data_IF_725213652070
#
_entry.id   IF_725213652070
#
_cell.length_a   1.000
_cell.length_b   1.000
_cell.length_c   1.000
_cell.angle_alpha   90.00
_cell.angle_beta   90.00
_cell.angle_gamma   90.00
#
_symmetry.space_group_name_H-M   'P 1'
#
loop_
_entity.id
_entity.type
_entity.pdbx_description
1 polymer ?
#
# COMPACT_ATOMS: atom_id res chain seq x y z
N UNK A 1 -15.67 15.07 3.94
CA UNK A 1 -15.36 13.79 2.38
C UNK A 1 -15.83 13.02 2.04
N UNK A 2 -16.25 12.88 1.04
CA UNK A 2 -17.25 11.57 0.27
C UNK A 2 -16.36 10.19 0.81
N UNK A 3 -16.98 9.10 1.18
CA UNK A 3 -16.60 7.73 1.22
C UNK A 3 -15.87 7.54 0.09
N UNK A 4 -15.07 6.64 0.13
CA UNK A 4 -13.57 5.98 -0.95
C UNK A 4 -13.52 4.79 -0.01
N UNK A 5 -12.85 3.81 -1.09
CA UNK A 5 -11.60 3.30 -1.19
C UNK A 5 -10.35 3.79 -0.88
N UNK A 6 -9.22 3.75 -0.52
CA UNK A 6 -8.14 4.29 -0.52
C UNK A 6 -6.87 3.50 -0.50
N UNK A 7 -6.28 2.92 -1.69
CA UNK A 7 -5.69 2.10 -1.68
C UNK A 7 -3.77 2.69 -1.53
N UNK A 8 -3.23 2.86 -0.68
CA UNK A 8 -2.09 3.20 -0.07
C UNK A 8 -0.81 1.93 -0.40
N UNK A 9 -0.36 2.08 -1.62
CA UNK A 9 1.30 1.63 -1.83
C UNK A 9 2.54 2.00 -1.86
N UNK A 10 3.80 1.18 -2.42
CA UNK A 10 4.44 1.62 -2.14
C UNK A 10 5.98 0.51 -1.51
N UNK A 11 6.60 0.43 -1.45
CA UNK A 11 8.26 -0.23 -1.22
C UNK A 11 8.15 -0.28 0.15
N UNK A 12 8.92 -1.38 0.60
CA UNK A 12 8.96 -1.47 2.12
C UNK A 12 9.70 -0.66 2.59
N UNK A 13 9.06 -0.32 4.10
CA UNK A 13 9.75 1.38 4.68
C UNK A 13 9.11 2.55 3.89
N UNK A 14 8.99 2.69 3.06
CA UNK A 14 8.08 3.96 1.94
C UNK A 14 7.28 4.85 3.30
N UNK A 15 6.76 4.35 4.64
CA UNK A 15 5.72 4.69 5.78
C UNK A 15 4.57 4.41 5.51
N UNK A 16 4.55 3.46 4.64
CA UNK A 16 2.44 3.19 4.39
C UNK A 16 1.59 3.03 5.43
N UNK A 17 2.23 2.23 6.33
CA UNK A 17 1.59 2.13 7.58
C UNK A 17 0.92 3.27 8.35
N UNK A 18 2.04 3.97 8.88
CA UNK A 18 2.12 5.28 9.56
C UNK A 18 1.29 6.02 8.70
N UNK A 19 1.51 6.34 7.75
CA UNK A 19 0.55 7.10 6.96
C UNK A 19 -1.03 6.72 6.29
N UNK A 20 -0.75 5.35 6.33
CA UNK A 20 -2.40 4.97 6.30
C UNK A 20 -3.21 4.90 7.65
N UNK A 21 -2.52 5.00 8.78
CA UNK A 21 -3.00 5.19 10.33
C UNK A 21 -3.62 6.45 10.50
N UNK A 22 -2.68 7.52 10.03
CA UNK A 22 -2.87 8.80 10.58
C UNK A 22 -3.82 9.41 9.21
N UNK A 23 -4.27 8.55 8.16
CA UNK A 23 -4.74 9.42 7.26
C UNK A 23 -6.25 8.40 7.92
N UNK A 24 -6.36 7.66 8.02
CA UNK A 24 -7.74 6.93 8.52
C UNK A 24 -8.07 7.59 10.01
N UNK A 25 -7.42 8.27 10.90
CA UNK A 25 -7.54 9.28 11.65
C UNK A 25 -7.93 10.62 11.87
N UNK A 26 -7.73 10.72 10.38
CA UNK A 26 -8.20 12.04 10.04
C UNK A 26 -9.70 12.14 9.38
N UNK A 27 -9.91 11.36 9.00
CA UNK A 27 -11.17 10.77 8.58
C UNK A 27 -12.29 10.63 9.52
N UNK A 28 -13.81 11.08 9.14
CA UNK A 28 -14.57 11.22 10.00
C UNK A 28 -15.24 9.62 10.47
N UNK A 29 -15.15 8.88 9.70
CA UNK A 29 -15.87 7.24 9.64
C UNK A 29 -14.55 6.29 8.64
N UNK A 30 -13.69 5.74 9.27
CA UNK A 30 -12.79 4.97 8.63
C UNK A 30 -12.16 3.91 9.19
N UNK A 31 -11.34 2.85 8.42
CA UNK A 31 -10.90 1.46 8.73
C UNK A 31 -9.57 1.53 7.85
N UNK A 32 -8.56 1.42 8.77
CA UNK A 32 -6.91 0.83 8.20
C UNK A 32 -7.04 -0.86 7.52
N UNK A 33 -7.33 -1.02 6.75
CA UNK A 33 -6.83 -2.99 6.46
C UNK A 33 -5.55 -2.60 6.32
N UNK A 34 -4.67 -3.65 6.97
CA UNK A 34 -3.66 -4.01 6.95
C UNK A 34 -3.34 -4.95 6.10
N UNK A 35 -2.66 -5.39 4.63
CA UNK A 35 -2.62 -6.46 4.39
C UNK A 35 -1.47 -7.44 4.45
N UNK A 36 -0.83 -6.82 5.44
CA UNK A 36 0.43 -8.29 6.15
C UNK A 36 0.01 -8.71 7.20
N UNK A 37 -1.61 -8.22 8.15
CA UNK A 37 -2.26 -9.41 8.95
C UNK A 37 -2.28 -10.58 8.42
N UNK A 38 -3.10 -10.43 7.22
CA UNK A 38 -3.57 -11.76 6.35
C UNK A 38 -2.41 -12.64 6.28
N UNK A 39 -0.98 -12.13 5.69
CA UNK A 39 0.11 -13.07 5.73
C UNK A 39 0.28 -13.48 7.31
N UNK A 40 0.43 -12.99 7.83
CA UNK A 40 0.36 -13.47 9.43
C UNK A 40 -0.54 -14.34 10.03
N UNK A 41 -1.34 -14.41 9.45
CA UNK A 41 -2.91 -15.43 9.69
C UNK A 41 -2.32 -16.63 9.37
N UNK A 42 -1.26 -17.05 8.18
CA UNK A 42 -0.81 -18.40 7.73
C UNK A 42 0.10 -18.85 8.96
N UNK A 43 -0.57 -19.74 9.51
CA UNK A 43 0.83 -20.21 10.89
C UNK A 43 1.06 -21.05 10.23
N UNK A 44 0.95 -22.40 9.38
CA UNK A 44 1.70 -23.36 8.74
C UNK A 44 1.55 -23.59 7.36
N UNK A 45 2.49 -23.58 6.59
CA UNK A 45 2.73 -23.46 5.51
C UNK A 45 2.71 -22.56 4.53
N UNK A 46 3.23 -21.32 5.08
CA UNK A 46 3.25 -20.32 4.64
C UNK A 46 4.81 -20.14 3.78
N UNK A 47 4.59 -19.80 2.63
CA UNK A 47 5.50 -19.14 1.34
C UNK A 47 6.23 -17.44 1.61
N UNK A 48 7.02 -17.13 1.59
CA UNK A 48 7.47 -15.86 1.63
C UNK A 48 7.86 -15.78 -0.04
N UNK A 49 7.96 -14.27 -0.14
CA UNK A 49 8.28 -13.45 -1.17
C UNK A 49 9.82 -13.12 -1.40
N UNK A 50 9.95 -13.42 -2.51
CA UNK A 50 11.66 -13.49 -2.40
C UNK A 50 12.22 -12.79 -3.96
N UNK A 51 13.61 -12.46 -4.02
CA UNK A 51 13.81 -12.22 -5.62
C UNK A 51 13.33 -13.01 -7.09
N UNK A 52 12.89 -14.53 -6.32
CA UNK A 52 12.60 -15.40 -6.94
C UNK A 52 11.82 -16.25 -6.28
N UNK A 53 10.87 -15.87 -6.04
CA UNK A 53 9.56 -16.71 -5.52
C UNK A 53 8.94 -17.68 -6.04
N UNK A 54 8.45 -18.69 -5.29
CA UNK A 54 7.84 -19.81 -6.07
C UNK A 54 5.97 -19.69 -5.83
N UNK A 55 6.04 -20.51 -6.73
CA UNK A 55 4.05 -20.14 -7.18
C UNK A 55 3.43 -20.53 -6.02
N UNK A 56 3.91 -20.70 -4.80
CA UNK A 56 2.73 -21.15 -3.50
C UNK A 56 2.88 -19.57 -3.14
N UNK A 57 4.36 -18.71 -3.18
CA UNK A 57 4.64 -17.98 -2.45
C UNK A 57 4.13 -16.63 -3.21
N UNK A 58 4.23 -16.62 -4.68
CA UNK A 58 3.13 -16.09 -5.53
C UNK A 58 1.46 -16.24 -5.28
N UNK A 59 1.14 -17.51 -5.38
CA UNK A 59 -0.30 -17.74 -4.87
C UNK A 59 -0.91 -16.99 -2.91
N UNK A 60 0.13 -17.16 -2.24
CA UNK A 60 -0.70 -16.48 -1.10
C UNK A 60 -0.26 -14.93 -1.41
N UNK A 61 0.80 -14.69 -1.89
CA UNK A 61 0.17 -13.24 -2.28
C UNK A 61 -0.92 -12.64 -3.03
N UNK A 62 -1.56 -12.95 -3.53
CA UNK A 62 -2.71 -13.32 -4.62
C UNK A 62 -3.88 -13.05 -3.85
N UNK A 63 -3.76 -14.72 -2.54
CA UNK A 63 -4.85 -14.37 -2.02
C UNK A 63 -4.72 -13.21 -0.64
N UNK A 64 -3.82 -12.52 -0.50
CA UNK A 64 -3.46 -11.76 0.81
C UNK A 64 -4.21 -10.67 -0.15
N UNK A 65 -4.29 -10.12 -1.06
CA UNK A 65 -4.36 -9.15 -2.19
C UNK A 65 -6.18 -9.59 -1.78
N UNK A 66 -6.54 -10.53 -2.54
CA UNK A 66 -8.37 -10.56 -2.12
C UNK A 66 -8.70 -10.40 -0.72
N UNK A 67 -8.30 -10.98 0.07
CA UNK A 67 -8.41 -11.05 1.54
C UNK A 67 -8.63 -9.48 1.86
N UNK A 68 -7.77 -8.67 1.39
CA UNK A 68 -7.69 -7.18 1.92
C UNK A 68 -8.45 -6.31 0.44
N UNK A 69 -8.68 -6.77 -0.55
CA UNK A 69 -9.97 -6.16 -1.32
C UNK A 69 -11.27 -6.30 -0.86
N UNK A 70 -11.85 -7.60 -0.07
CA UNK A 70 -13.12 -7.95 0.04
C UNK A 70 -13.26 -7.30 1.41
N UNK A 71 -12.25 -7.17 2.68
CA UNK A 71 -12.13 -6.85 3.87
C UNK A 71 -12.62 -5.43 3.62
N UNK A 72 -11.86 -4.32 2.24
CA UNK A 72 -11.68 -3.25 2.12
C UNK A 72 -13.23 -2.97 1.80
N UNK A 73 -13.88 -3.81 0.86
CA UNK A 73 -15.45 -3.64 -0.01
C UNK A 73 -16.21 -4.11 0.82
N UNK A 74 -16.24 -4.91 2.44
CA UNK A 74 -17.06 -5.10 3.23
C UNK A 74 -17.23 -4.01 4.12
N UNK A 75 -16.26 -3.06 4.95
CA UNK A 75 -16.70 -1.96 5.21
C UNK A 75 -16.84 -0.58 4.56
N UNK A 76 -16.57 -0.59 3.18
CA UNK A 76 -17.15 0.43 2.59
C UNK A 76 -18.86 -0.07 2.35
N UNK A 77 -19.89 -1.25 2.44
CA UNK A 77 -20.45 -1.09 2.12
C UNK A 77 -21.21 -0.90 3.66
N UNK A 78 -20.44 -1.36 4.39
CA UNK A 78 -20.94 -0.87 5.79
C UNK A 78 -20.91 0.69 6.40
N UNK A 79 -20.24 1.71 5.52
CA UNK A 79 -20.40 3.06 5.22
C UNK A 79 -19.37 3.51 5.60
N UNK A 80 -17.96 3.50 5.79
CA UNK A 80 -16.63 3.63 6.25
C UNK A 80 -16.06 3.84 5.14
N UNK A 81 -14.55 5.11 5.14
CA UNK A 81 -14.06 4.78 4.33
C UNK A 81 -12.92 3.80 4.63
N UNK A 82 -12.26 2.53 3.53
CA UNK A 82 -11.27 2.22 3.91
C UNK A 82 -9.88 2.57 3.17
N UNK A 83 -9.31 2.48 4.22
CA UNK A 83 -7.89 2.99 3.70
C UNK A 83 -6.95 2.17 3.93
N UNK A 84 -6.77 1.09 2.67
CA UNK A 84 -5.99 -0.07 2.47
C UNK A 84 -4.53 0.04 2.10
N UNK A 85 -3.62 -0.38 3.05
CA UNK A 85 -2.43 -0.67 2.52
C UNK A 85 -1.31 -2.03 2.52
N UNK A 86 -0.38 -1.71 1.49
CA UNK A 86 0.16 -2.98 0.91
C UNK A 86 1.25 -2.85 -0.11
N UNK A 87 2.21 -3.67 0.06
CA UNK A 87 3.47 -3.51 -0.89
C UNK A 87 2.76 -3.86 -2.58
N UNK A 88 2.02 -3.43 -2.98
CA UNK A 88 1.66 -4.29 -4.45
C UNK A 88 2.26 -2.92 -5.34
N UNK A 89 3.00 -3.80 -6.18
CA UNK A 89 3.99 -3.20 -7.68
C UNK A 89 3.79 -4.27 -8.76
N UNK A 90 4.84 -3.69 -9.71
CA UNK A 90 4.13 -4.29 -10.63
C UNK A 90 3.08 -4.57 -11.43
N UNK A 91 2.98 -5.79 -12.17
CA UNK A 91 1.44 -6.10 -12.55
C UNK A 91 0.28 -6.00 -11.32
N UNK A 92 0.94 -6.43 -10.29
CA UNK A 92 -0.29 -6.89 -9.12
C UNK A 92 -1.14 -5.15 -8.66
N UNK A 93 -0.58 -4.34 -9.52
CA UNK A 93 -1.36 -3.07 -8.47
C UNK A 93 -2.45 -3.22 -9.64
N UNK A 94 -2.36 -3.32 -11.28
CA UNK A 94 -3.80 -3.66 -11.94
C UNK A 94 -4.64 -4.50 -11.44
N UNK A 95 -3.77 -5.67 -10.67
CA UNK A 95 -4.51 -6.78 -10.27
C UNK A 95 -5.35 -6.62 -8.96
N UNK A 96 -4.95 -6.42 -8.10
CA UNK A 96 -5.67 -5.26 -6.89
C UNK A 96 -6.84 -3.66 -7.25
N UNK A 97 -6.51 -3.06 -7.93
CA UNK A 97 -7.38 -2.61 -8.51
C UNK A 97 -8.70 -3.33 -8.89
N UNK A 98 -8.57 -4.37 -9.64
CA UNK A 98 -9.42 -4.84 -10.56
C UNK A 98 -9.93 -5.92 -9.12
N UNK A 99 -9.61 -6.08 -7.97
CA UNK A 99 -10.25 -6.92 -6.70
C UNK A 99 -10.92 -6.09 -6.09
N UNK A 100 -10.66 -4.79 -5.62
CA UNK A 100 -11.68 -4.15 -5.35
C UNK A 100 -12.51 -3.21 -5.75
N UNK A 101 -13.89 -3.64 -5.86
CA UNK A 101 -15.10 -3.58 -6.33
C UNK A 101 -15.69 -2.26 -5.94
N UNK A 102 -15.91 -1.72 -5.18
CA UNK A 102 -16.11 -0.56 -4.50
C UNK A 102 -15.38 0.75 -4.93
N UNK A 103 -16.70 1.80 -4.94
CA UNK A 103 -16.08 2.79 -5.72
C UNK A 103 -16.81 3.98 -5.46
N UNK A 104 -15.98 5.60 -5.28
CA UNK A 104 -14.37 5.63 -5.82
C UNK A 104 -13.32 4.95 -5.59
N UNK A 105 -12.44 4.71 -5.67
CA UNK A 105 -11.44 3.70 -5.68
C UNK A 105 -9.95 4.59 -6.18
N UNK A 106 -9.01 4.84 -4.85
CA UNK A 106 -8.15 6.51 -4.74
C UNK A 106 -7.35 5.24 -4.52
N UNK A 107 -6.23 5.24 -5.73
CA UNK A 107 -5.01 4.78 -5.77
C UNK A 107 -3.79 5.89 -5.16
N UNK A 108 -2.57 5.62 -4.62
CA UNK A 108 -1.82 6.71 -3.69
C UNK A 108 -0.37 5.63 -3.39
N UNK A 109 0.60 6.23 -4.43
CA UNK A 109 1.59 5.51 -4.19
C UNK A 109 2.78 6.10 -3.65
N UNK A 110 3.49 5.62 -2.56
CA UNK A 110 4.48 6.74 -1.84
C UNK A 110 5.74 6.13 -2.29
N UNK A 111 6.53 6.99 -3.11
CA UNK A 111 8.04 6.62 -4.15
C UNK A 111 8.54 7.32 -3.41
N UNK A 112 8.96 8.02 -1.71
CA UNK A 112 10.55 8.59 -1.36
C UNK A 112 11.82 7.81 -2.21
N UNK A 113 12.69 8.72 -2.34
CA UNK A 113 14.05 7.95 -2.63
C UNK A 113 14.49 6.86 -2.08
N UNK A 114 15.69 6.15 -2.88
CA UNK A 114 16.32 5.21 -2.47
C UNK A 114 16.56 5.69 -0.85
N UNK A 115 17.27 6.60 -1.10
CA UNK A 115 18.06 7.61 0.22
C UNK A 115 17.02 7.76 1.93
N UNK A 116 16.16 8.77 1.01
CA UNK A 116 15.59 8.50 2.22
C UNK A 116 14.74 7.45 2.93
N UNK A 117 14.69 6.24 2.19
CA UNK A 117 14.63 4.64 2.77
C UNK A 117 15.50 4.62 3.47
N UNK A 118 16.83 4.22 3.06
CA UNK A 118 17.91 4.00 4.01
C UNK A 118 17.99 4.84 5.01
N UNK A 119 17.42 5.61 5.12
CA UNK A 119 17.62 7.31 6.23
C UNK A 119 16.64 6.24 7.44
N UNK A 120 15.57 5.82 6.76
CA UNK A 120 14.66 5.92 7.69
C UNK A 120 14.68 4.35 8.34
N UNK A 121 15.42 3.38 7.51
CA UNK A 121 15.52 2.01 8.02
C UNK A 121 16.78 2.49 9.15
N UNK A 122 17.79 2.93 9.15
CA UNK A 122 18.82 3.08 9.80
C UNK A 122 18.08 3.17 11.22
N UNK A 123 17.40 4.73 11.64
CA UNK A 123 17.04 5.07 12.38
C UNK A 123 16.07 4.17 13.17
N UNK A 124 15.44 3.00 12.69
CA UNK A 124 14.73 1.98 13.28
C UNK A 124 14.88 1.00 13.81
N UNK A 125 16.02 0.46 14.10
CA UNK A 125 16.90 -0.19 14.36
C UNK A 125 16.54 -1.63 13.77
N UNK A 126 15.43 -2.29 12.50
CA UNK A 126 15.09 -3.30 12.20
C UNK A 126 14.84 -3.38 10.66
N UNK A 127 15.43 -4.08 10.01
CA UNK A 127 15.64 -4.58 8.47
C UNK A 127 14.59 -5.16 8.12
N UNK A 128 14.09 -4.15 7.43
CA UNK A 128 12.22 -4.49 6.90
C UNK A 128 12.83 -5.09 5.37
N UNK A 129 14.07 -4.98 4.49
CA UNK A 129 14.31 -6.05 4.07
C UNK A 129 14.96 -6.86 3.02
N UNK A 130 15.12 -7.63 4.45
CA UNK A 130 15.43 -9.20 4.57
C UNK A 130 15.81 -9.55 3.26
N UNK A 131 15.40 -10.26 1.95
CA UNK A 131 16.09 -10.55 1.23
C UNK A 131 15.97 -9.87 -0.03
N UNK A 132 15.49 -8.49 -0.09
CA UNK A 132 14.83 -7.57 -1.26
C UNK A 132 16.11 -6.37 -0.47
N UNK A 133 17.30 -5.97 -1.88
CA UNK A 133 17.58 -4.70 -1.77
C UNK A 133 16.63 -3.70 -2.22
N UNK A 134 16.76 -2.24 -1.38
CA UNK A 134 16.25 -1.43 -1.88
C UNK A 134 15.90 -0.58 -3.17
N UNK A 135 17.10 -0.66 -3.74
CA UNK A 135 17.37 -0.56 -5.21
C UNK A 135 16.74 -1.50 -6.01
N UNK A 136 16.92 -2.63 -5.70
CA UNK A 136 15.61 -4.41 -6.43
C UNK A 136 14.04 -2.88 -6.71
N UNK A 137 13.51 -3.26 -5.36
CA UNK A 137 12.12 -2.87 -5.54
C UNK A 137 12.32 -1.48 -6.36
N UNK A 138 13.16 -0.41 -5.68
CA UNK A 138 12.54 0.76 -6.15
C UNK A 138 12.34 0.73 -7.71
N UNK A 139 13.23 -0.16 -8.22
CA UNK A 139 13.56 -0.15 -9.40
C UNK A 139 11.89 -1.00 -10.37
N UNK A 140 11.43 -2.04 -9.40
CA UNK A 140 10.38 -2.68 -9.88
C UNK A 140 9.24 -1.77 -9.91
N UNK A 141 8.96 -0.56 -8.70
CA UNK A 141 8.33 0.43 -8.54
C UNK A 141 8.65 1.23 -9.59
N UNK A 142 9.56 2.28 -10.20
CA UNK A 142 9.47 3.09 -10.81
C UNK A 142 9.15 2.91 -12.44
N UNK A 143 9.87 1.30 -12.70
CA UNK A 143 9.47 1.02 -14.20
C UNK A 143 9.19 0.14 -14.35
N UNK A 144 8.16 -0.84 -13.75
CA UNK A 144 7.84 -2.01 -13.50
C UNK A 144 6.48 -1.42 -13.32
N UNK A 145 6.02 -0.53 -12.43
CA UNK A 145 4.57 -0.40 -12.02
C UNK A 145 3.75 0.64 -13.00
N UNK A 146 2.40 0.41 -13.10
CA UNK A 146 2.15 1.10 -13.75
C UNK A 146 1.53 2.53 -13.27
N UNK A 147 1.57 3.65 -14.04
CA UNK A 147 1.21 4.91 -13.02
C UNK A 147 0.03 5.35 -13.07
N UNK A 148 -0.54 4.20 -12.42
CA UNK A 148 -2.02 4.79 -11.87
C UNK A 148 -2.14 5.05 -10.47
N UNK A 149 -3.38 6.52 -10.48
CA UNK A 149 -3.44 7.28 -9.67
C UNK A 149 -2.55 7.93 -8.89
N UNK A 150 -2.61 8.85 -8.03
CA UNK A 150 -1.49 9.67 -7.23
C UNK A 150 -0.23 9.08 -7.26
N UNK A 151 0.72 9.82 -7.08
CA UNK A 151 2.42 9.49 -6.98
C UNK A 151 2.79 10.22 -6.34
N UNK A 152 3.70 10.44 -4.81
CA UNK A 152 4.33 10.98 -4.03
C UNK A 152 5.39 10.63 -3.33
N UNK A 153 6.40 11.81 -3.82
CA UNK A 153 7.76 12.00 -3.44
C UNK A 153 8.08 12.54 -2.15
N UNK A 154 7.49 11.27 -0.89
CA UNK A 154 7.33 11.17 0.17
C UNK A 154 9.10 11.93 1.08
N UNK A 155 10.13 11.77 0.31
CA UNK A 155 11.36 11.96 0.60
C UNK A 155 11.86 12.97 2.31
N UNK A 156 11.16 14.03 2.08
CA UNK A 156 11.36 15.50 2.70
C UNK A 156 10.01 15.53 3.41
N UNK A 157 8.85 14.70 3.27
CA UNK A 157 7.53 14.87 4.43
C UNK A 157 8.36 13.76 5.80
N UNK A 158 7.26 14.58 6.52
CA UNK A 158 6.63 13.89 7.78
C UNK A 158 5.27 13.29 7.42
N UNK A 159 5.06 12.71 8.26
CA UNK A 159 3.61 11.75 7.57
C UNK A 159 2.43 12.51 7.87
N UNK A 160 2.26 13.53 8.76
CA UNK A 160 1.56 14.51 8.45
C UNK A 160 1.21 15.60 7.08
N UNK A 161 2.75 15.83 6.94
CA UNK A 161 2.62 16.65 5.56
C UNK A 161 2.23 15.52 4.30
N UNK A 162 2.27 14.40 3.84
CA UNK A 162 2.08 13.47 3.52
C UNK A 162 0.81 13.42 3.88
N UNK A 163 -0.12 13.32 4.84
CA UNK A 163 -1.74 12.97 4.62
C UNK A 163 -2.12 14.08 4.28
N UNK A 164 -1.97 15.78 4.40
CA UNK A 164 -2.51 16.86 4.53
C UNK A 164 -2.40 17.02 2.46
N UNK A 165 -0.94 16.22 2.16
CA UNK A 165 -1.23 16.39 0.89
C UNK A 165 -2.24 15.24 0.04
N UNK A 166 -2.29 14.26 0.81
CA UNK A 166 -3.35 13.35 -0.18
C UNK A 166 -4.79 13.92 0.30
N UNK A 167 -5.29 14.48 1.10
CA UNK A 167 -6.00 14.94 1.55
C UNK A 167 -6.66 15.95 0.41
N UNK A 168 -5.50 16.63 0.15
CA UNK A 168 -5.85 17.73 -1.09
C UNK A 168 -5.69 17.47 -2.33
N UNK A 169 -5.28 16.15 -2.74
CA UNK A 169 -4.78 16.03 -4.09
C UNK A 169 -5.91 14.90 -4.58
N UNK A 170 -6.00 14.15 -3.81
CA UNK A 170 -6.57 11.94 -3.59
C UNK A 170 -7.41 12.20 -4.70
N UNK A 171 -8.54 13.08 -4.70
CA UNK A 171 -10.09 13.30 -5.15
C UNK A 171 -10.06 13.77 -6.10
N UNK A 172 -8.89 14.30 -6.59
CA UNK A 172 -8.72 14.87 -8.14
C UNK A 172 -7.67 14.01 -9.33
N UNK A 173 -6.81 13.49 -8.33
CA UNK A 173 -5.77 12.81 -9.15
C UNK A 173 -5.37 11.12 -8.93
N UNK A 174 -6.02 10.94 -7.79
CA UNK A 174 -6.06 9.09 -7.27
C UNK A 174 -7.30 8.56 -7.73
N UNK A 175 -8.27 9.54 -8.06
CA UNK A 175 -9.27 8.30 -8.72
C UNK A 175 -8.82 7.17 -9.98
N UNK A 176 -8.99 5.84 -10.02
CA UNK A 176 -9.12 4.91 -10.83
C UNK A 176 -10.24 4.22 -10.95
N UNK A 177 -10.61 4.08 -12.55
CA UNK A 177 -11.77 3.58 -13.20
C UNK A 177 -12.54 2.01 -12.95
#
# INVERSE_FOLDING_TARGET
>A
MNRAVILLTGIQAAGKSTVAQALAERLPRSVHVRGDVFRRMVVSGRAEMTPAPSDEAVRQLRLRYELAARTSDAYFEAGFTAVTQDVVLGEFLPEMVNLIRSRPLLVVVLAPTPAAIAAREAGRGKVAYGTFAIEGLDRVLREETPRLGLWLDTSAQSPAETVDEILARAWTEAMVS
#
